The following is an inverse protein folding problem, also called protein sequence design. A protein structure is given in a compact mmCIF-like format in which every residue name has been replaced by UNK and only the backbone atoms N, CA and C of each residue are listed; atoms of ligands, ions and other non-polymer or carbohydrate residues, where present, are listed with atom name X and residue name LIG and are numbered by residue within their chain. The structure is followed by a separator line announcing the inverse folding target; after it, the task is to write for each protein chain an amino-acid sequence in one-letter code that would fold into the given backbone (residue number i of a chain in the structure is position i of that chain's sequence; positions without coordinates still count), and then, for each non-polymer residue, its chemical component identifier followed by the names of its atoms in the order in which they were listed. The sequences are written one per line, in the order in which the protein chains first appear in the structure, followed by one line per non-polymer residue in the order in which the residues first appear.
data_IF_032170600693
#
_entry.id   IF_032170600693
#
_cell.length_a   1.000
_cell.length_b   1.000
_cell.length_c   1.000
_cell.angle_alpha   90.00
_cell.angle_beta   90.00
_cell.angle_gamma   90.00
#
_symmetry.space_group_name_H-M   'P 1'
#
loop_
_entity.id
_entity.type
_entity.pdbx_description
1 polymer ?
#
# COMPACT_ATOMS: atom_id res chain seq x y z
N UNK A 1 17.45 57.15 5.34
CA UNK A 1 17.16 56.53 4.25
C UNK A 1 17.31 55.28 4.42
N UNK A 2 16.49 54.62 4.93
CA UNK A 2 16.64 52.58 5.20
C UNK A 2 15.98 52.21 4.13
N UNK A 3 15.74 51.64 3.38
CA UNK A 3 15.09 50.30 2.45
C UNK A 3 15.13 48.86 3.00
N UNK A 4 13.71 49.39 3.71
CA UNK A 4 13.51 47.47 4.12
C UNK A 4 13.06 47.12 2.84
N UNK A 5 14.22 46.13 3.11
CA UNK A 5 13.89 44.87 1.67
C UNK A 5 13.48 43.47 2.30
N UNK A 6 12.00 44.13 2.13
CA UNK A 6 10.67 42.95 2.56
C UNK A 6 10.75 41.34 0.88
N UNK A 7 11.98 40.92 1.56
CA UNK A 7 11.97 39.66 1.19
C UNK A 7 10.79 38.92 0.65
N UNK A 8 9.90 38.76 0.46
CA UNK A 8 8.70 38.34 0.27
C UNK A 8 8.82 36.35 0.07
N UNK A 9 8.91 35.42 0.99
CA UNK A 9 9.49 33.95 0.99
C UNK A 9 8.19 33.60 0.47
N UNK A 10 8.31 33.72 -1.15
CA UNK A 10 7.12 32.48 -1.92
C UNK A 10 7.00 31.34 -1.13
N UNK A 11 6.35 30.42 -0.28
CA UNK A 11 6.63 29.45 -0.31
C UNK A 11 5.55 28.56 -1.62
N UNK A 12 6.69 27.95 -2.56
CA UNK A 12 6.18 27.16 -3.33
C UNK A 12 5.37 26.09 -2.76
N UNK A 13 4.25 26.33 -2.91
CA UNK A 13 3.77 24.89 -2.43
C UNK A 13 3.49 23.30 -3.18
N UNK A 14 4.14 22.30 -3.14
CA UNK A 14 4.79 21.53 -3.66
C UNK A 14 3.35 20.54 -4.59
N UNK A 15 3.28 20.66 -5.90
CA UNK A 15 2.10 20.38 -6.69
C UNK A 15 2.07 19.63 -6.75
N UNK A 16 1.45 18.40 -5.78
CA UNK A 16 1.10 17.20 -5.43
C UNK A 16 -0.04 16.26 -6.39
N UNK A 17 0.48 14.97 -6.81
CA UNK A 17 0.48 14.05 -7.63
C UNK A 17 -1.07 13.15 -7.46
N UNK A 18 -2.16 13.92 -8.25
CA UNK A 18 -3.48 13.73 -8.25
C UNK A 18 -3.21 11.98 -9.20
N UNK A 19 -3.98 10.90 -8.70
CA UNK A 19 -4.71 9.91 -9.63
C UNK A 19 -6.07 10.40 -10.14
N UNK A 20 -6.04 10.19 -11.19
CA UNK A 20 -7.69 10.34 -12.01
C UNK A 20 -8.17 9.06 -12.25
N UNK A 21 -9.33 8.46 -11.79
CA UNK A 21 -9.76 7.41 -12.87
C UNK A 21 -11.65 7.81 -13.15
N UNK A 22 -11.82 6.82 -14.06
CA UNK A 22 -13.41 6.86 -14.42
C UNK A 22 -13.52 5.72 -14.97
N UNK A 23 -14.82 5.53 -13.78
CA UNK A 23 -15.29 4.04 -14.67
C UNK A 23 -16.48 4.28 -15.52
N UNK A 24 -16.50 4.01 -16.79
CA UNK A 24 -17.67 4.07 -17.72
C UNK A 24 -18.82 3.84 -17.23
N UNK A 25 -18.94 2.49 -16.61
CA UNK A 25 -19.89 2.35 -16.40
C UNK A 25 -20.68 0.98 -17.63
N UNK A 26 -19.59 0.86 -18.01
CA UNK A 26 -19.36 -0.48 -20.02
C UNK A 26 -19.98 0.48 -21.12
N UNK A 27 -19.62 1.80 -21.20
CA UNK A 27 -19.67 2.79 -21.98
C UNK A 27 -18.07 2.75 -23.19
N UNK A 28 -17.82 2.40 -23.98
CA UNK A 28 -16.57 2.03 -24.60
C UNK A 28 -16.47 3.60 -25.27
N UNK A 29 -15.60 3.67 -25.43
CA UNK A 29 -15.01 5.33 -25.82
C UNK A 29 -13.46 4.78 -26.90
N UNK A 30 -14.42 5.71 -28.09
CA UNK A 30 -13.77 5.17 -29.58
C UNK A 30 -12.46 6.50 -29.59
N UNK A 31 -12.61 7.44 -28.92
CA UNK A 31 -12.13 8.47 -29.33
C UNK A 31 -11.28 9.08 -27.79
N UNK A 32 -10.19 9.55 -27.49
CA UNK A 32 -9.55 10.19 -25.99
C UNK A 32 -10.21 10.73 -24.94
N UNK A 33 -10.26 10.09 -23.73
CA UNK A 33 -10.95 10.65 -22.85
C UNK A 33 -10.11 11.67 -22.51
N UNK A 34 -10.32 12.80 -22.27
CA UNK A 34 -9.31 14.10 -21.82
C UNK A 34 -10.37 15.06 -20.57
N UNK A 35 -9.56 14.62 -19.23
CA UNK A 35 -10.49 15.48 -18.08
C UNK A 35 -9.45 16.73 -18.07
N UNK A 36 -10.02 17.73 -17.85
CA UNK A 36 -9.43 19.54 -17.74
C UNK A 36 -9.80 19.24 -16.48
N UNK A 37 -8.89 19.72 -15.46
CA UNK A 37 -8.58 20.13 -13.85
C UNK A 37 -8.17 21.69 -14.18
N UNK A 38 -8.92 22.38 -12.80
CA UNK A 38 -9.21 23.81 -13.10
C UNK A 38 -8.85 23.78 -11.60
N UNK A 39 -7.72 24.28 -11.08
CA UNK A 39 -7.47 24.66 -9.56
C UNK A 39 -7.12 25.71 -8.83
N UNK A 40 -7.67 26.74 -8.21
CA UNK A 40 -7.64 28.25 -8.02
C UNK A 40 -7.12 29.07 -9.66
N UNK A 41 -7.90 28.49 -10.54
CA UNK A 41 -8.07 28.88 -11.64
C UNK A 41 -6.97 28.60 -12.60
N UNK A 42 -5.92 28.14 -12.68
CA UNK A 42 -5.09 27.29 -12.90
C UNK A 42 -5.55 26.24 -13.62
N UNK A 43 -5.36 25.97 -14.98
CA UNK A 43 -5.85 24.93 -15.92
C UNK A 43 -5.29 23.72 -16.21
N UNK A 44 -4.61 22.27 -16.22
CA UNK A 44 -4.09 21.59 -16.57
C UNK A 44 -4.80 20.59 -17.45
N UNK A 45 -4.53 20.03 -18.67
CA UNK A 45 -5.51 18.77 -19.11
C UNK A 45 -4.94 17.32 -19.24
N UNK A 46 -5.32 15.96 -19.04
CA UNK A 46 -4.78 14.82 -18.59
C UNK A 46 -5.81 13.88 -19.37
N UNK A 47 -4.92 12.74 -20.54
CA UNK A 47 -5.63 11.86 -21.15
C UNK A 47 -6.05 10.98 -20.27
N UNK A 48 -6.54 10.10 -20.14
CA UNK A 48 -7.01 8.84 -19.39
C UNK A 48 -6.83 8.05 -20.30
N UNK A 49 -5.92 7.01 -19.70
CA UNK A 49 -5.56 5.64 -20.87
C UNK A 49 -7.02 4.55 -20.01
N UNK A 50 -6.73 3.32 -21.28
CA UNK A 50 -7.12 2.41 -20.77
C UNK A 50 -6.52 1.08 -21.46
N UNK A 51 -5.55 0.71 -20.82
CA UNK A 51 -4.41 0.53 -21.83
C UNK A 51 -3.69 -1.17 -21.18
N UNK A 52 -3.52 -0.78 -19.88
CA UNK A 52 -3.31 -2.35 -19.05
C UNK A 52 -1.72 -1.54 -18.48
N UNK A 53 -1.28 0.08 -18.68
CA UNK A 53 0.05 0.06 -18.05
C UNK A 53 -0.65 1.45 -16.63
N UNK A 54 0.10 1.44 -15.50
CA UNK A 54 -0.29 2.03 -14.65
C UNK A 54 -0.38 3.68 -14.69
N UNK A 55 -1.52 4.19 -13.98
CA UNK A 55 -2.50 3.86 -13.09
C UNK A 55 -3.94 2.98 -13.45
N UNK A 56 -3.99 2.33 -15.14
CA UNK A 56 -4.51 1.81 -14.84
C UNK A 56 -3.53 0.39 -14.57
N UNK A 57 -4.69 -0.33 -14.61
CA UNK A 57 -4.74 -2.07 -14.37
C UNK A 57 -4.93 -3.41 -15.46
N UNK A 58 -5.88 -3.18 -16.06
CA UNK A 58 -6.94 -3.93 -16.49
C UNK A 58 -7.64 -3.86 -18.21
N UNK A 59 -6.87 -3.76 -19.20
CA UNK A 59 -7.00 -3.13 -20.45
C UNK A 59 -8.45 -3.32 -21.05
N UNK A 60 -9.21 -2.68 -21.50
CA UNK A 60 -10.10 -3.26 -21.91
C UNK A 60 -11.75 -3.16 -21.01
N UNK A 61 -11.22 -3.31 -19.63
CA UNK A 61 -11.94 -3.41 -18.78
C UNK A 61 -13.49 -1.77 -18.72
N UNK A 62 -12.49 -0.82 -19.86
CA UNK A 62 -13.65 0.43 -19.55
C UNK A 62 -13.44 1.40 -18.21
N UNK A 63 -12.43 0.69 -17.75
CA UNK A 63 -11.93 2.09 -16.55
C UNK A 63 -10.78 3.24 -17.24
N UNK A 64 -10.69 3.86 -17.27
CA UNK A 64 -9.78 5.12 -17.62
C UNK A 64 -8.97 5.75 -16.61
N UNK A 65 -7.55 5.46 -16.30
CA UNK A 65 -6.68 6.18 -15.64
C UNK A 65 -5.59 7.16 -16.18
N UNK A 66 -5.09 8.18 -15.29
CA UNK A 66 -4.14 8.95 -15.29
C UNK A 66 -3.64 10.06 -14.06
N UNK A 67 -2.59 10.25 -14.10
CA UNK A 67 -1.53 10.92 -12.94
C UNK A 67 -1.91 12.53 -13.86
N UNK A 68 -1.88 13.78 -12.91
CA UNK A 68 -2.11 14.86 -13.01
C UNK A 68 -1.16 15.45 -11.71
N UNK A 69 -1.04 16.65 -11.97
CA UNK A 69 -0.45 17.45 -10.38
C UNK A 69 -1.41 18.60 -10.10
N UNK A 70 -1.92 18.66 -8.74
CA UNK A 70 -2.76 19.82 -8.74
C UNK A 70 -2.33 20.48 -7.22
N UNK A 71 -2.48 21.86 -6.87
CA UNK A 71 -2.32 22.95 -5.58
C UNK A 71 -3.27 23.35 -5.70
N UNK A 72 -3.81 23.52 -4.11
CA UNK A 72 -5.24 24.05 -3.49
C UNK A 72 -6.27 23.12 -3.44
N UNK A 73 -7.19 24.04 -2.53
CA UNK A 73 -7.94 23.02 -1.97
C UNK A 73 -9.77 22.78 -2.48
N UNK A 74 -9.99 23.47 -3.94
CA UNK A 74 -10.95 23.08 -4.68
C UNK A 74 -10.51 23.19 -5.89
N UNK A 75 -10.95 21.49 -6.47
CA UNK A 75 -10.79 21.12 -7.74
C UNK A 75 -11.71 21.22 -8.29
N UNK A 76 -11.73 21.62 -10.02
CA UNK A 76 -13.04 21.94 -11.06
C UNK A 76 -12.63 21.09 -12.09
N UNK A 77 -13.65 20.03 -12.61
CA UNK A 77 -13.68 18.86 -13.53
C UNK A 77 -13.89 18.86 -14.12
N UNK A 78 -13.66 19.03 -15.89
CA UNK A 78 -14.57 18.86 -16.73
C UNK A 78 -13.87 17.34 -17.92
N UNK A 79 -15.23 16.38 -18.08
CA UNK A 79 -14.79 15.09 -19.07
C UNK A 79 -15.14 15.30 -20.18
N UNK A 80 -14.53 14.92 -21.62
CA UNK A 80 -14.92 15.24 -22.72
C UNK A 80 -14.07 13.66 -23.33
N UNK A 81 -14.84 13.39 -24.52
CA UNK A 81 -14.16 12.68 -25.21
C UNK A 81 -14.17 12.87 -27.16
N UNK A 82 -12.83 13.30 -27.34
CA UNK A 82 -12.58 13.64 -28.86
C UNK A 82 -13.30 15.23 -28.76
N UNK A 83 -13.01 15.93 -27.75
CA UNK A 83 -14.02 17.45 -28.04
C UNK A 83 -14.77 17.63 -27.37
N UNK A 84 -15.73 16.73 -27.38
CA UNK A 84 -17.31 16.48 -26.79
C UNK A 84 -16.89 16.62 -25.30
N UNK A 85 -17.53 17.44 -24.71
CA UNK A 85 -17.89 17.79 -23.38
C UNK A 85 -18.80 16.38 -23.21
N UNK A 86 -18.89 15.90 -21.54
CA UNK A 86 -19.57 14.43 -21.57
C UNK A 86 -19.85 15.27 -20.07
N UNK A 87 -19.35 16.06 -19.34
CA UNK A 87 -19.91 16.60 -18.41
C UNK A 87 -18.90 17.73 -17.45
N UNK A 88 -19.46 17.67 -16.39
CA UNK A 88 -18.42 18.65 -15.58
C UNK A 88 -18.75 18.71 -13.43
N UNK A 89 -17.88 18.96 -13.32
CA UNK A 89 -18.39 18.23 -11.74
C UNK A 89 -17.27 19.23 -10.99
N UNK A 90 -17.04 19.14 -9.71
CA UNK A 90 -16.36 20.30 -8.55
C UNK A 90 -15.88 18.83 -7.40
N UNK A 91 -14.79 19.23 -6.60
CA UNK A 91 -14.52 18.42 -4.94
C UNK A 91 -13.86 19.13 -4.57
N UNK A 92 -13.31 19.09 -3.49
CA UNK A 92 -12.54 19.19 -2.56
C UNK A 92 -11.72 18.40 -2.06
N UNK A 93 -10.45 18.81 -1.58
CA UNK A 93 -9.33 18.10 -1.36
C UNK A 93 -9.45 18.41 0.52
N UNK A 94 -9.94 17.36 1.28
CA UNK A 94 -9.46 17.51 2.62
C UNK A 94 -8.36 17.93 3.23
N UNK A 95 -7.23 17.33 3.09
CA UNK A 95 -5.83 17.48 3.46
C UNK A 95 -5.14 17.99 1.82
N UNK A 96 -5.00 19.20 1.47
CA UNK A 96 -4.32 20.03 0.33
C UNK A 96 -2.59 19.79 0.03
N UNK A 97 -2.23 19.42 1.16
CA UNK A 97 -0.61 18.52 1.30
C UNK A 97 -0.40 17.14 1.24
N UNK A 98 -1.60 16.15 1.13
CA UNK A 98 -1.79 15.20 0.72
C UNK A 98 -1.64 14.71 -0.62
N UNK A 99 -0.46 13.50 -1.75
CA UNK A 99 -1.37 13.13 -2.61
C UNK A 99 -2.89 12.38 -2.39
N UNK A 100 -3.70 12.68 -3.26
CA UNK A 100 -5.28 12.16 -3.71
C UNK A 100 -5.49 11.63 -4.93
N UNK A 101 -6.52 10.41 -5.20
CA UNK A 101 -7.24 9.81 -6.18
C UNK A 101 -8.82 10.44 -5.68
N UNK A 102 -8.75 10.53 -7.26
CA UNK A 102 -10.06 11.42 -7.85
C UNK A 102 -10.65 10.23 -8.31
N UNK A 103 -11.97 9.35 -8.02
CA UNK A 103 -12.37 8.59 -9.05
C UNK A 103 -13.96 9.33 -9.74
N UNK A 104 -13.57 9.24 -10.92
CA UNK A 104 -14.99 10.00 -11.71
C UNK A 104 -15.97 8.65 -11.81
N UNK A 105 -17.23 9.11 -12.52
CA UNK A 105 -18.54 8.29 -12.88
C UNK A 105 -19.09 9.52 -13.22
N UNK A 106 -19.52 8.69 -14.76
CA UNK A 106 -21.02 9.46 -15.31
C UNK A 106 -22.25 8.56 -15.72
N UNK A 107 -23.54 9.48 -14.63
CA UNK A 107 -24.59 8.68 -14.87
C UNK A 107 -25.73 9.52 -15.37
N UNK A 108 -26.79 9.21 -16.28
CA UNK A 108 -27.44 10.06 -16.83
C UNK A 108 -27.18 11.23 -17.30
N UNK A 109 -26.05 11.51 -17.57
CA UNK A 109 -25.21 12.39 -18.15
C UNK A 109 -24.77 13.57 -17.45
N UNK A 110 -24.76 13.05 -16.05
CA UNK A 110 -24.07 13.90 -14.78
C UNK A 110 -23.07 13.14 -13.89
N UNK A 111 -21.83 14.38 -14.57
CA UNK A 111 -20.60 13.74 -13.66
C UNK A 111 -20.49 14.20 -12.63
N UNK A 112 -20.02 12.79 -11.90
CA UNK A 112 -19.69 12.75 -10.29
C UNK A 112 -18.30 12.66 -10.05
N UNK A 113 -17.33 13.39 -9.04
CA UNK A 113 -16.13 13.26 -8.34
C UNK A 113 -16.07 12.69 -7.12
N UNK A 114 -15.54 11.86 -6.43
CA UNK A 114 -14.98 11.22 -5.40
C UNK A 114 -13.47 11.59 -5.16
N UNK A 115 -13.37 12.29 -4.00
CA UNK A 115 -12.20 12.41 -3.84
C UNK A 115 -11.74 11.68 -2.50
N UNK A 116 -10.56 10.71 -2.48
CA UNK A 116 -10.45 9.65 -0.96
C UNK A 116 -8.82 10.36 -1.59
N UNK A 117 -8.11 9.65 -0.10
CA UNK A 117 -7.10 9.76 0.40
C UNK A 117 -6.28 8.53 -0.91
N UNK A 118 -5.08 8.29 -1.15
CA UNK A 118 -4.77 6.99 -2.05
C UNK A 118 -5.01 5.84 -1.01
N UNK A 119 -5.65 4.85 -1.47
CA UNK A 119 -5.27 3.70 0.00
C UNK A 119 -3.90 3.65 0.22
N UNK A 120 -3.85 3.52 1.41
CA UNK A 120 -2.88 3.53 2.73
C UNK A 120 -2.80 2.10 2.39
N UNK A 121 -1.28 2.06 2.09
CA UNK A 121 -0.83 0.62 1.31
C UNK A 121 -0.75 -0.31 2.97
N UNK A 122 -1.53 0.34 4.04
CA UNK A 122 -1.05 -0.16 5.30
C UNK A 122 -2.74 -0.95 5.51
N UNK A 123 -3.66 -0.57 4.38
CA UNK A 123 -5.18 -0.78 4.74
C UNK A 123 -5.54 -1.73 4.52
N UNK A 124 -5.83 -2.73 5.60
CA UNK A 124 -6.21 -4.19 5.50
C UNK A 124 -7.25 -4.47 4.26
N UNK A 125 -6.91 -5.37 3.48
CA UNK A 125 -7.58 -5.61 2.34
C UNK A 125 -9.14 -6.09 2.12
N UNK A 126 -9.65 -5.44 2.67
CA UNK A 126 -11.16 -5.14 2.61
C UNK A 126 -11.46 -4.17 1.50
N UNK A 127 -11.00 -4.37 0.74
CA UNK A 127 -11.68 -3.48 -0.57
C UNK A 127 -13.07 -4.34 -1.39
N UNK A 128 -14.33 -3.23 -0.94
CA UNK A 128 -15.32 -3.99 -1.12
C UNK A 128 -15.84 -2.79 -2.81
N UNK A 129 -14.96 -4.26 -3.18
CA UNK A 129 -15.09 -3.59 -5.22
C UNK A 129 -17.02 -3.43 -5.16
N UNK A 130 -17.79 -2.53 -5.87
CA UNK A 130 -18.34 -2.39 -6.64
C UNK A 130 -19.43 -3.41 -6.93
N UNK A 131 -20.42 -4.32 -6.75
CA UNK A 131 -20.92 -5.39 -6.84
C UNK A 131 -21.12 -6.00 -7.87
N UNK A 132 -20.25 -6.66 -8.10
CA UNK A 132 -20.42 -7.76 -9.69
C UNK A 132 -21.72 -8.48 -9.58
N UNK A 133 -22.90 -8.25 -10.24
CA UNK A 133 -23.99 -9.28 -10.12
C UNK A 133 -23.63 -10.59 -11.06
N UNK A 134 -23.54 -11.59 -10.66
CA UNK A 134 -23.22 -12.93 -11.17
C UNK A 134 -24.93 -12.87 -11.63
N UNK A 135 -24.98 -12.89 -12.80
CA UNK A 135 -26.27 -13.21 -13.56
C UNK A 135 -25.84 -15.04 -13.99
N UNK A 136 -27.18 -15.66 -13.74
CA UNK A 136 -26.80 -17.05 -14.36
C UNK A 136 -28.86 -17.03 -15.04
N UNK A 137 -28.81 -16.77 -16.04
CA UNK A 137 -29.63 -16.72 -17.34
C UNK A 137 -30.38 -18.49 -16.88
N UNK A 138 -31.56 -18.66 -17.62
CA UNK A 138 -32.30 -20.20 -17.40
C UNK A 138 -32.73 -20.66 -18.88
N UNK A 139 -32.73 -22.03 -18.20
CA UNK A 139 -33.67 -22.74 -19.36
C UNK A 139 -33.87 -24.06 -18.69
N UNK A 140 -35.39 -24.53 -18.83
CA UNK A 140 -36.43 -24.49 -19.57
C UNK A 140 -36.66 -25.98 -19.70
N UNK A 141 -37.18 -26.79 -19.18
CA UNK A 141 -38.25 -27.74 -19.04
C UNK A 141 -38.58 -28.68 -19.94
N UNK A 142 -38.85 -29.55 -19.95
CA UNK A 142 -39.22 -30.69 -20.83
C UNK A 142 -39.24 -32.26 -20.58
N UNK A 143 -40.36 -32.08 -19.87
CA UNK A 143 -40.89 -33.65 -19.69
C UNK A 143 -41.94 -33.67 -20.62
N UNK A 144 -42.96 -35.13 -20.73
CA UNK A 144 -42.98 -36.18 -19.41
C UNK A 144 -42.78 -37.67 -19.93
N UNK A 145 -43.69 -38.86 -19.65
CA UNK A 145 -42.95 -39.92 -19.20
C UNK A 145 -43.45 -41.02 -20.51
N UNK A 146 -42.58 -42.57 -19.77
CA UNK A 146 -42.89 -43.37 -20.88
C UNK A 146 -42.16 -43.81 -21.91
N UNK A 147 -41.82 -45.09 -22.11
CA UNK A 147 -42.85 -46.58 -21.76
C UNK A 147 -42.83 -47.36 -22.75
N UNK A 148 -42.29 -48.54 -23.56
CA UNK A 148 -42.38 -49.01 -24.74
C UNK A 148 -41.21 -50.00 -24.56
N UNK A 149 -41.89 -51.53 -24.52
CA UNK A 149 -41.58 -52.90 -24.59
C UNK A 149 -40.81 -52.75 -26.49
N UNK A 150 -39.73 -53.35 -26.61
CA UNK A 150 -39.25 -54.34 -28.49
C UNK A 150 -38.25 -53.96 -28.43
N UNK A 151 -37.47 -55.90 -28.72
CA UNK A 151 -35.83 -55.61 -29.25
C UNK A 151 -36.14 -56.22 -30.79
N UNK A 152 -34.82 -56.47 -31.33
CA UNK A 152 -34.33 -56.19 -32.43
C UNK A 152 -32.71 -56.28 -32.63
N UNK A 153 -32.36 -57.09 -33.56
CA UNK A 153 -30.82 -56.82 -33.93
C UNK A 153 -31.55 -57.76 -35.75
N UNK A 154 -29.91 -57.88 -36.54
CA UNK A 154 -28.86 -57.42 -36.48
C UNK A 154 -28.59 -56.73 -37.53
N UNK A 155 -27.20 -56.06 -38.83
CA UNK A 155 -26.55 -56.70 -38.80
C UNK A 155 -25.15 -55.46 -39.25
N UNK A 156 -23.54 -55.77 -38.95
CA UNK A 156 -23.02 -55.23 -40.25
C UNK A 156 -22.96 -53.91 -40.41
N UNK A 157 -21.48 -53.20 -40.48
CA UNK A 157 -20.10 -53.87 -40.36
C UNK A 157 -19.20 -53.12 -41.34
N UNK A 158 -17.99 -52.65 -40.65
CA UNK A 158 -17.19 -52.44 -40.99
C UNK A 158 -15.73 -52.16 -39.61
N UNK A 159 -14.63 -52.93 -40.15
CA UNK A 159 -13.48 -52.65 -39.36
C UNK A 159 -12.42 -51.69 -40.03
N UNK A 160 -11.67 -51.13 -38.51
CA UNK A 160 -10.33 -50.39 -39.01
C UNK A 160 -8.77 -51.57 -38.19
N UNK A 161 -8.34 -51.98 -38.94
CA UNK A 161 -7.20 -53.04 -37.87
C UNK A 161 -6.41 -52.49 -36.38
N UNK A 162 -6.41 -53.24 -35.50
CA UNK A 162 -6.21 -53.60 -34.59
C UNK A 162 -4.52 -52.75 -34.33
N UNK A 163 -3.97 -52.37 -33.46
CA UNK A 163 -2.91 -51.67 -33.27
C UNK A 163 -2.33 -51.54 -31.82
N UNK A 164 -2.01 -52.60 -30.54
CA UNK A 164 -1.92 -52.08 -29.20
C UNK A 164 -1.23 -53.43 -28.61
N UNK A 165 -0.52 -53.41 -27.62
CA UNK A 165 0.17 -52.19 -26.92
C UNK A 165 1.85 -53.09 -26.43
N UNK A 166 2.15 -52.38 -25.63
CA UNK A 166 2.34 -53.08 -24.37
C UNK A 166 3.07 -52.33 -23.36
N UNK A 167 2.19 -51.83 -22.15
CA UNK A 167 2.13 -52.01 -20.78
C UNK A 167 2.88 -50.73 -19.74
N UNK A 168 2.72 -50.69 -18.60
CA UNK A 168 3.44 -50.05 -18.04
C UNK A 168 2.72 -48.41 -17.84
N UNK A 169 1.16 -48.58 -16.92
CA UNK A 169 0.98 -49.37 -15.82
C UNK A 169 1.58 -48.72 -14.68
N UNK A 170 0.67 -47.57 -13.74
CA UNK A 170 0.90 -47.80 -11.95
C UNK A 170 -0.70 -47.79 -11.86
N UNK A 171 -1.18 -48.26 -11.19
CA UNK A 171 -2.55 -47.91 -10.30
C UNK A 171 -2.08 -46.65 -8.94
N UNK A 172 -3.28 -46.33 -8.38
CA UNK A 172 -4.43 -45.91 -8.85
C UNK A 172 -5.37 -45.67 -7.18
N UNK A 173 -6.82 -45.61 -7.57
CA UNK A 173 -7.30 -45.21 -6.52
C UNK A 173 -7.42 -43.87 -6.34
N UNK A 174 -9.15 -43.39 -5.90
CA UNK A 174 -10.34 -44.25 -6.03
C UNK A 174 -11.71 -43.65 -4.69
N UNK A 175 -12.26 -42.96 -5.00
CA UNK A 175 -13.37 -42.54 -4.17
C UNK A 175 -14.15 -43.08 -3.51
N UNK A 176 -14.86 -42.94 -2.23
CA UNK A 176 -16.12 -42.14 -2.76
C UNK A 176 -16.40 -41.08 -1.40
N UNK A 177 -17.40 -39.85 -1.27
CA UNK A 177 -18.69 -39.82 -1.59
C UNK A 177 -19.68 -40.45 -0.34
N UNK A 178 -20.38 -38.92 -0.19
CA UNK A 178 -21.85 -39.39 0.70
C UNK A 178 -21.64 -37.51 1.26
N UNK A 179 -22.41 -37.30 1.87
CA UNK A 179 -23.86 -38.57 2.67
C UNK A 179 -24.71 -37.42 3.26
N UNK A 180 -25.34 -36.06 3.39
CA UNK A 180 -26.35 -36.07 4.04
C UNK A 180 -25.85 -35.22 5.57
N UNK A 181 -26.65 -35.25 6.23
CA UNK A 181 -28.36 -34.49 6.85
C UNK A 181 -28.69 -32.88 6.34
N UNK A 182 -29.98 -32.81 6.51
CA UNK A 182 -30.46 -31.39 6.60
C UNK A 182 -31.36 -31.49 8.00
N UNK A 183 -31.71 -29.63 7.33
CA UNK A 183 -32.47 -29.29 8.60
C UNK A 183 -32.86 -27.73 8.05
N UNK A 184 -34.04 -26.97 8.01
CA UNK A 184 -35.51 -27.34 8.74
C UNK A 184 -35.61 -25.77 8.55
N UNK A 185 -36.89 -25.67 8.54
CA UNK A 185 -37.52 -24.35 8.22
C UNK A 185 -37.83 -23.54 9.95
N UNK A 186 -37.97 -22.10 10.22
CA UNK A 186 -39.41 -21.74 9.30
C UNK A 186 -38.77 -20.83 8.42
N UNK A 187 -39.77 -19.44 8.19
CA UNK A 187 -40.96 -19.32 7.67
C UNK A 187 -41.59 -18.19 8.93
N UNK A 188 -42.10 -16.96 8.49
CA UNK A 188 -42.55 -16.67 7.45
C UNK A 188 -43.43 -15.39 7.76
N UNK A 189 -43.51 -14.83 6.12
CA UNK A 189 -44.38 -13.25 6.46
C UNK A 189 -43.44 -12.06 6.04
N UNK A 190 -44.05 -11.82 5.03
CA UNK A 190 -45.35 -11.24 4.53
C UNK A 190 -45.97 -9.73 4.62
N UNK A 191 -45.40 -9.07 4.16
CA UNK A 191 -46.32 -7.80 4.81
C UNK A 191 -45.92 -6.11 3.35
N UNK A 192 -47.01 -6.09 3.14
CA UNK A 192 -46.64 -5.01 2.08
C UNK A 192 -47.51 -3.75 2.14
N UNK A 193 -46.86 -2.44 1.33
CA UNK A 193 -47.33 -1.47 1.29
C UNK A 193 -46.44 -0.19 2.41
N UNK A 194 -46.02 1.08 1.60
CA UNK A 194 -45.65 2.00 2.33
C UNK A 194 -45.41 3.11 1.44
N UNK A 195 -46.37 3.89 0.48
CA UNK A 195 -45.65 4.70 -0.41
C UNK A 195 -45.83 6.01 -0.22
N UNK A 196 -45.22 7.02 0.35
CA UNK A 196 -45.00 8.02 1.12
C UNK A 196 -44.55 9.22 -0.27
N UNK A 197 -44.95 10.03 -0.44
CA UNK A 197 -44.35 11.12 -1.41
C UNK A 197 -43.64 12.34 -1.29
N UNK A 198 -42.41 12.93 -1.66
CA UNK A 198 -41.47 13.86 -1.47
C UNK A 198 -42.39 15.02 -1.22
N UNK A 199 -42.31 15.70 0.32
CA UNK A 199 -42.85 16.89 0.58
C UNK A 199 -41.98 17.62 0.71
N UNK A 200 -41.59 18.90 -0.80
CA UNK A 200 -40.82 19.73 -0.75
C UNK A 200 -40.87 21.01 0.28
N UNK A 201 -40.19 21.05 1.88
CA UNK A 201 -39.51 22.08 2.55
C UNK A 201 -39.05 22.94 2.09
N UNK A 202 -39.62 23.82 1.43
CA UNK A 202 -38.70 25.21 0.89
C UNK A 202 -38.65 26.37 2.40
N UNK A 203 -37.03 26.25 2.96
CA UNK A 203 -36.53 26.50 4.11
C UNK A 203 -36.05 28.03 3.92
N UNK A 204 -36.22 28.89 4.84
CA UNK A 204 -36.78 30.26 4.64
C UNK A 204 -34.82 30.78 4.88
N UNK A 205 -34.30 31.90 4.60
CA UNK A 205 -33.43 32.27 4.47
C UNK A 205 -32.95 32.37 6.23
N UNK A 206 -31.83 31.36 6.89
CA UNK A 206 -31.45 32.32 8.17
C UNK A 206 -31.07 33.83 8.53
N UNK A 207 -31.49 34.56 8.55
CA UNK A 207 -30.70 36.14 8.82
C UNK A 207 -29.96 36.35 10.29
N UNK A 208 -29.11 35.91 10.22
CA UNK A 208 -27.83 36.36 11.43
C UNK A 208 -27.69 37.59 11.63
N UNK A 209 -28.74 37.89 13.03
CA UNK A 209 -28.37 39.35 13.26
C UNK A 209 -27.19 39.24 14.43
N UNK A 210 -26.42 40.08 14.58
CA UNK A 210 -24.98 40.12 15.02
C UNK A 210 -25.96 41.22 16.43
N UNK A 211 -26.46 40.18 16.98
CA UNK A 211 -26.45 41.07 18.58
C UNK A 211 -25.21 40.54 19.03
N UNK A 212 -24.45 41.93 19.44
CA UNK A 212 -23.23 42.02 20.56
C UNK A 212 -23.33 41.55 21.53
N UNK A 213 -23.05 40.61 22.15
CA UNK A 213 -23.25 40.65 23.90
C UNK A 213 -21.74 40.15 23.67
N UNK A 214 -20.98 40.14 25.24
CA UNK A 214 -20.04 40.07 25.56
C UNK A 214 -19.92 38.19 25.77
N UNK A 215 -20.56 37.48 26.10
CA UNK A 215 -20.72 35.97 26.02
C UNK A 215 -19.66 35.59 25.20
N UNK A 216 -18.75 36.22 24.32
CA UNK A 216 -18.26 35.40 22.93
C UNK A 216 -17.21 35.17 23.54
N UNK A 217 -16.77 35.94 24.60
CA UNK A 217 -15.27 35.37 25.51
C UNK A 217 -15.46 34.02 25.85
N UNK A 218 -16.58 33.74 26.67
CA UNK A 218 -16.96 32.76 27.28
C UNK A 218 -16.95 30.92 25.95
N UNK A 219 -17.29 31.49 24.66
CA UNK A 219 -17.06 30.56 23.86
C UNK A 219 -15.53 30.07 22.96
N UNK A 220 -14.90 31.15 23.20
CA UNK A 220 -13.52 30.92 23.05
C UNK A 220 -12.41 30.22 23.92
N UNK A 221 -13.15 30.73 25.40
CA UNK A 221 -12.47 29.98 26.27
C UNK A 221 -12.33 28.89 26.41
N UNK A 222 -13.81 28.07 26.32
CA UNK A 222 -14.40 26.75 26.18
C UNK A 222 -13.04 26.20 24.96
N UNK A 223 -13.63 26.95 23.98
CA UNK A 223 -12.84 25.95 22.48
C UNK A 223 -11.74 26.17 22.56
N UNK A 224 -10.73 26.90 23.51
CA UNK A 224 -9.15 26.50 23.53
C UNK A 224 -8.92 25.35 24.76
N UNK A 225 -10.29 25.68 25.94
CA UNK A 225 -9.86 24.94 26.30
C UNK A 225 -10.16 23.23 26.00
N UNK A 226 -11.08 22.76 25.27
CA UNK A 226 -11.69 21.47 24.51
C UNK A 226 -10.19 20.92 23.76
N UNK A 227 -9.64 22.14 22.95
CA UNK A 227 -8.59 21.79 22.20
C UNK A 227 -7.08 21.35 22.88
N UNK A 228 -6.61 22.03 24.33
CA UNK A 228 -5.74 21.89 25.24
C UNK A 228 -5.98 20.35 25.77
N UNK A 229 -7.10 20.11 26.31
CA UNK A 229 -7.82 18.60 26.85
C UNK A 229 -7.15 17.53 25.81
N UNK A 230 -7.75 17.86 24.15
CA UNK A 230 -7.79 16.72 23.06
C UNK A 230 -5.64 16.54 23.23
N UNK A 231 -5.06 17.99 23.08
CA UNK A 231 -3.91 17.54 23.20
C UNK A 231 -3.08 17.21 24.19
N UNK A 232 -3.56 16.92 25.00
CA UNK A 232 -3.02 16.44 26.53
C UNK A 232 -3.59 15.14 26.56
N UNK A 233 -4.97 14.46 25.78
CA UNK A 233 -5.25 12.92 25.80
C UNK A 233 -4.65 12.27 24.51
N UNK A 234 -4.13 13.49 23.51
CA UNK A 234 -3.20 12.75 22.50
C UNK A 234 -1.94 12.10 22.72
N UNK A 235 -1.31 12.77 23.79
CA UNK A 235 0.33 13.39 24.00
C UNK A 235 0.35 11.69 25.54
N UNK A 236 -0.91 11.62 26.07
CA UNK A 236 -1.04 10.52 26.75
C UNK A 236 -1.37 9.29 26.13
N UNK A 237 -2.32 8.99 24.87
CA UNK A 237 -2.12 8.10 24.29
C UNK A 237 -0.49 7.81 23.91
N UNK A 238 -0.04 8.96 23.29
CA UNK A 238 1.40 8.21 22.76
C UNK A 238 2.45 8.05 23.85
N UNK A 239 2.53 8.75 24.86
CA UNK A 239 3.35 8.10 26.47
C UNK A 239 3.08 7.11 26.44
N UNK A 240 1.80 6.76 26.53
CA UNK A 240 1.04 5.19 27.34
C UNK A 240 2.10 3.74 25.86
N UNK A 241 3.27 4.56 25.78
CA UNK A 241 3.75 3.07 25.41
C UNK A 241 3.43 2.01 26.75
N UNK A 242 2.92 0.70 26.08
CA UNK A 242 2.79 -0.12 27.70
C UNK A 242 3.62 -0.47 28.78
N UNK A 243 3.05 -0.45 29.82
CA UNK A 243 3.60 -0.55 31.08
C UNK A 243 4.94 -1.94 30.84
N UNK A 244 5.93 -1.70 30.55
CA UNK A 244 6.62 -2.77 30.08
C UNK A 244 6.82 -3.87 31.24
N UNK A 245 5.79 -5.07 30.81
CA UNK A 245 5.44 -5.97 32.04
C UNK A 245 6.63 -6.39 32.36
N UNK A 246 7.07 -6.54 33.73
CA UNK A 246 7.93 -6.66 34.30
C UNK A 246 8.28 -7.93 34.61
N UNK A 247 8.07 -8.90 33.93
CA UNK A 247 8.97 -10.33 33.70
C UNK A 247 9.96 -10.27 34.39
N UNK A 248 10.41 -10.97 35.10
CA UNK A 248 11.58 -11.14 36.17
C UNK A 248 13.01 -11.19 35.40
N UNK A 249 14.18 -10.55 35.84
CA UNK A 249 15.38 -10.05 35.40
C UNK A 249 15.92 -11.24 34.51
N UNK A 250 15.35 -11.45 33.39
CA UNK A 250 15.74 -11.85 32.00
C UNK A 250 16.71 -11.24 31.77
N UNK A 251 18.34 -11.14 32.05
CA UNK A 251 19.05 -10.26 31.26
C UNK A 251 19.34 -11.02 29.67
N UNK A 252 19.08 -10.56 28.90
CA UNK A 252 19.23 -10.53 27.26
C UNK A 252 20.84 -11.04 27.33
N UNK A 253 21.21 -12.37 26.89
CA UNK A 253 22.47 -12.06 26.69
C UNK A 253 23.01 -11.36 25.47
N UNK A 254 24.04 -10.68 25.57
CA UNK A 254 24.21 -9.38 24.64
C UNK A 254 24.15 -10.61 23.38
N UNK A 255 23.45 -10.24 22.08
CA UNK A 255 23.70 -11.02 20.51
C UNK A 255 24.84 -10.65 20.00
N UNK A 256 25.66 -11.63 19.75
CA UNK A 256 26.84 -11.07 19.02
C UNK A 256 27.02 -10.19 17.63
N UNK A 257 27.56 -9.28 17.49
CA UNK A 257 27.50 -8.37 16.37
C UNK A 257 27.71 -9.12 14.81
N UNK A 258 27.30 -8.54 14.01
CA UNK A 258 26.29 -9.36 12.56
C UNK A 258 27.68 -10.08 11.68
N UNK A 259 29.06 -9.93 12.22
CA UNK A 259 30.30 -10.81 11.31
C UNK A 259 30.95 -11.18 12.61
N UNK A 260 31.12 -10.13 13.61
CA UNK A 260 31.99 -10.42 14.73
C UNK A 260 31.51 -10.06 16.55
N UNK A 261 32.35 -10.67 17.24
CA UNK A 261 32.07 -9.72 18.49
C UNK A 261 32.70 -8.13 18.74
N UNK A 262 33.27 -7.41 17.77
CA UNK A 262 33.82 -6.02 17.74
C UNK A 262 32.94 -5.16 16.88
N UNK A 263 32.06 -5.94 16.07
CA UNK A 263 30.90 -5.14 15.14
C UNK A 263 29.63 -4.77 16.24
N UNK A 264 28.78 -4.17 15.49
CA UNK A 264 27.78 -3.39 16.40
C UNK A 264 26.51 -4.70 16.09
N UNK A 265 25.50 -5.12 17.46
CA UNK A 265 24.27 -6.34 17.05
C UNK A 265 23.31 -5.45 16.37
N UNK A 266 22.34 -6.13 15.77
CA UNK A 266 21.13 -6.14 15.37
C UNK A 266 20.27 -5.63 16.66
N UNK A 267 20.26 -6.16 18.07
CA UNK A 267 19.85 -5.95 18.93
C UNK A 267 20.11 -4.31 19.09
N UNK A 268 21.42 -3.63 18.96
CA UNK A 268 21.48 -1.99 19.32
C UNK A 268 20.11 -1.47 18.86
N UNK A 269 19.96 -1.85 17.79
CA UNK A 269 18.90 -0.97 16.89
C UNK A 269 19.77 -0.82 15.21
N UNK A 270 19.12 0.28 14.32
CA UNK A 270 19.98 1.03 13.23
C UNK A 270 21.67 1.18 13.49
N UNK A 271 21.89 -0.05 12.49
CA UNK A 271 23.64 0.50 12.34
C UNK A 271 23.98 1.42 10.97
N UNK A 272 24.84 2.05 10.86
CA UNK A 272 24.90 2.97 9.62
C UNK A 272 26.20 2.22 9.04
N UNK A 273 25.99 1.61 7.85
CA UNK A 273 26.70 1.15 6.93
C UNK A 273 27.37 2.39 5.43
N UNK A 274 28.48 3.05 5.95
CA UNK A 274 29.26 3.86 4.79
C UNK A 274 29.72 2.98 4.09
N UNK A 275 29.47 3.22 2.40
CA UNK A 275 30.05 2.26 1.54
C UNK A 275 29.95 3.89 0.16
N UNK A 276 31.52 3.90 0.30
CA UNK A 276 31.79 5.10 -0.40
C UNK A 276 31.77 4.84 -2.08
N UNK A 277 32.04 3.62 -2.39
CA UNK A 277 31.95 2.87 -4.08
C UNK A 277 30.99 1.71 -3.89
N UNK A 278 30.20 1.48 -5.10
CA UNK A 278 29.33 0.45 -4.88
C UNK A 278 28.64 -0.35 -4.02
N UNK A 279 28.10 0.98 -3.24
CA UNK A 279 26.90 0.35 -2.41
C UNK A 279 25.83 -0.71 -2.72
N UNK A 280 25.70 -0.51 -4.29
CA UNK A 280 24.59 -1.75 -4.81
C UNK A 280 25.26 -3.20 -5.06
N UNK A 281 26.66 -3.52 -4.62
CA UNK A 281 27.38 -4.36 -4.88
C UNK A 281 27.09 -5.35 -3.65
N UNK A 282 27.24 -4.82 -2.21
CA UNK A 282 27.46 -5.10 -0.89
C UNK A 282 26.00 -5.27 -0.54
N UNK A 283 24.76 -4.74 -0.86
CA UNK A 283 23.49 -5.09 -0.16
C UNK A 283 22.67 -5.84 -1.28
N UNK A 284 23.05 -7.31 -2.22
CA UNK A 284 22.72 -8.16 -2.08
C UNK A 284 23.16 -9.10 -1.54
N UNK A 285 24.98 -9.54 -1.05
CA UNK A 285 25.17 -10.27 -0.11
C UNK A 285 24.90 -10.12 1.39
N UNK A 286 24.61 -8.72 1.51
CA UNK A 286 23.96 -8.28 2.94
C UNK A 286 22.42 -8.96 3.60
N UNK A 287 22.06 -8.71 1.90
CA UNK A 287 20.04 -9.32 2.11
C UNK A 287 20.55 -10.83 2.43
N UNK A 288 20.99 -11.36 1.60
CA UNK A 288 21.31 -12.62 1.90
C UNK A 288 21.68 -13.01 3.13
N UNK A 289 22.89 -12.88 3.90
CA UNK A 289 23.22 -12.94 4.98
C UNK A 289 22.26 -12.45 6.01
N UNK A 290 21.30 -11.36 5.85
CA UNK A 290 20.29 -10.93 6.66
C UNK A 290 19.27 -11.84 7.14
N UNK A 291 18.73 -12.40 5.46
CA UNK A 291 17.99 -13.33 5.53
C UNK A 291 17.81 -14.99 6.08
N UNK A 292 19.23 -15.08 6.14
CA UNK A 292 19.71 -16.79 6.81
C UNK A 292 19.21 -16.62 7.98
N UNK A 293 18.73 -15.82 9.11
CA UNK A 293 18.21 -15.51 10.24
C UNK A 293 17.35 -14.64 10.71
N UNK A 294 16.76 -13.84 9.43
CA UNK A 294 15.50 -12.98 10.01
C UNK A 294 14.47 -12.89 8.93
N UNK A 295 13.63 -12.09 9.19
CA UNK A 295 12.64 -11.61 8.00
C UNK A 295 12.80 -10.34 7.68
N UNK A 296 13.31 -9.66 6.45
CA UNK A 296 14.17 -8.62 6.22
C UNK A 296 12.81 -7.27 5.30
N UNK A 297 12.88 -6.78 5.98
CA UNK A 297 12.23 -5.94 5.36
C UNK A 297 13.03 -4.60 4.63
N UNK A 298 12.92 -4.75 3.48
CA UNK A 298 13.50 -3.99 2.36
C UNK A 298 13.46 -2.46 1.91
N UNK A 299 13.56 -1.31 2.93
CA UNK A 299 13.34 0.19 2.45
C UNK A 299 14.43 0.46 1.27
N UNK A 300 13.89 0.54 -0.42
CA UNK A 300 14.64 1.03 -1.39
C UNK A 300 13.82 1.63 -2.18
N UNK A 301 14.97 3.17 -2.91
CA UNK A 301 13.93 3.73 -4.02
C UNK A 301 13.39 2.30 -4.94
N UNK A 302 12.82 3.24 -6.12
CA UNK A 302 12.41 1.59 -7.31
C UNK A 302 13.31 1.70 -8.06
N UNK A 303 14.54 2.18 -8.50
CA UNK A 303 15.58 1.86 -8.88
C UNK A 303 16.73 0.99 -8.41
N UNK A 304 16.66 0.21 -7.19
CA UNK A 304 17.49 -0.52 -6.52
C UNK A 304 16.84 -1.88 -7.29
N UNK A 305 17.48 -2.69 -7.91
CA UNK A 305 17.09 -4.33 -8.51
C UNK A 305 18.06 -5.14 -7.15
N UNK A 306 16.32 -5.73 -6.29
CA UNK A 306 16.92 -6.14 -4.67
C UNK A 306 16.18 -7.43 -5.16
N UNK A 307 16.92 -8.71 -5.67
CA UNK A 307 17.15 -9.77 -6.15
C UNK A 307 16.25 -11.12 -5.11
N UNK A 308 15.21 -11.90 -5.47
CA UNK A 308 15.34 -12.99 -4.29
C UNK A 308 16.26 -13.60 -3.60
N UNK A 309 16.60 -13.88 -2.49
CA UNK A 309 17.44 -14.88 -1.79
C UNK A 309 17.11 -16.10 -1.27
N UNK A 310 17.95 -16.82 -0.96
CA UNK A 310 17.52 -18.07 0.08
C UNK A 310 17.72 -17.52 1.37
N UNK A 311 16.74 -17.83 2.22
CA UNK A 311 16.74 -17.97 3.45
C UNK A 311 15.05 -17.72 4.19
N UNK A 312 14.97 -16.47 4.81
CA UNK A 312 13.30 -16.27 5.41
C UNK A 312 12.89 -14.83 4.00
N UNK A 313 11.95 -14.89 5.29
CA UNK A 313 11.32 -13.72 3.70
C UNK A 313 11.38 -12.38 3.31
N UNK A 314 11.45 -11.91 2.63
CA UNK A 314 12.34 -10.49 1.89
C UNK A 314 10.64 -9.52 1.62
N UNK A 315 10.56 -8.95 2.38
CA UNK A 315 9.60 -7.59 2.38
C UNK A 315 10.00 -6.34 1.28
N UNK A 316 9.41 -5.88 0.38
CA UNK A 316 10.04 -4.57 0.37
C UNK A 316 8.73 -3.00 -0.25
N UNK A 317 9.11 -2.45 0.80
CA UNK A 317 8.95 -0.80 1.03
C UNK A 317 9.24 0.17 -0.42
N UNK A 318 8.57 0.22 -1.39
CA UNK A 318 9.14 1.29 -2.25
C UNK A 318 8.70 2.76 -2.12
N UNK A 319 9.79 3.31 -0.76
CA UNK A 319 9.64 4.98 -0.05
C UNK A 319 10.29 4.93 0.85
N UNK A 320 10.58 6.08 1.06
CA UNK A 320 11.37 6.47 1.71
C UNK A 320 11.02 7.18 3.20
N UNK A 321 10.09 7.28 3.14
CA UNK A 321 9.00 8.42 4.85
C UNK A 321 9.07 7.48 5.99
N UNK A 322 9.42 7.75 6.51
CA UNK A 322 9.74 6.88 8.25
C UNK A 322 8.16 6.68 8.85
N UNK A 323 7.41 6.85 8.79
CA UNK A 323 6.30 6.66 9.77
C UNK A 323 6.02 6.05 9.01
N UNK A 324 5.50 5.76 7.56
CA UNK A 324 5.40 4.53 6.42
C UNK A 324 5.82 3.13 7.13
N UNK A 325 7.32 3.26 7.22
CA UNK A 325 8.12 2.24 7.71
C UNK A 325 8.19 1.83 8.88
N UNK A 326 7.89 2.63 10.08
CA UNK A 326 7.23 1.73 11.12
C UNK A 326 6.07 1.70 11.33
N UNK A 327 5.26 1.87 10.39
CA UNK A 327 3.80 0.93 10.85
C UNK A 327 3.85 -0.24 9.98
N UNK A 328 4.99 -0.25 8.97
CA UNK A 328 5.21 -1.66 8.22
C UNK A 328 5.78 -2.81 8.95
N UNK A 329 7.00 -2.02 9.43
CA UNK A 329 7.44 -2.83 10.61
C UNK A 329 6.56 -3.31 12.00
N UNK A 330 5.73 -2.44 12.35
CA UNK A 330 5.01 -2.67 13.68
C UNK A 330 3.94 -4.08 13.00
N UNK A 331 3.16 -3.85 11.67
CA UNK A 331 2.48 -4.94 11.38
C UNK A 331 3.20 -5.99 11.12
N UNK A 332 4.56 -6.24 10.67
CA UNK A 332 4.97 -7.66 10.20
C UNK A 332 5.67 -7.72 12.04
N UNK A 333 5.90 -7.42 12.80
CA UNK A 333 6.22 -7.71 14.07
C UNK A 333 5.95 -8.72 14.55
N UNK A 334 4.28 -8.46 14.61
CA UNK A 334 3.07 -8.90 15.09
C UNK A 334 2.97 -10.80 14.34
N UNK A 335 3.52 -10.82 12.92
CA UNK A 335 3.22 -12.00 12.37
C UNK A 335 4.44 -12.77 13.46
N UNK A 336 3.58 -14.00 13.62
CA UNK A 336 4.89 -14.96 14.36
C UNK A 336 6.20 -15.52 13.16
N UNK A 337 7.31 -15.48 13.28
CA UNK A 337 8.06 -15.93 12.20
C UNK A 337 9.54 -15.98 13.27
N UNK A 338 11.00 -15.57 12.20
CA UNK A 338 12.24 -15.36 12.91
C UNK A 338 12.29 -13.41 12.67
N UNK A 339 13.07 -13.05 14.13
CA UNK A 339 13.11 -11.56 13.90
C UNK A 339 12.83 -11.00 12.80
N UNK A 340 12.20 -9.66 12.77
CA UNK A 340 11.96 -8.98 12.03
C UNK A 340 13.65 -8.10 12.18
N UNK A 341 13.65 -7.78 11.15
CA UNK A 341 15.29 -6.38 10.61
C UNK A 341 14.81 -5.73 9.37
N UNK A 342 15.36 -4.43 9.28
CA UNK A 342 15.63 -3.57 7.95
C UNK A 342 16.61 -3.17 7.77
N UNK A 343 16.33 -3.77 6.57
CA UNK A 343 17.67 -3.19 5.66
C UNK A 343 17.18 -1.64 4.30
N UNK A 344 17.72 -0.76 5.03
CA UNK A 344 17.33 0.83 4.29
C UNK A 344 19.06 0.98 2.95
N UNK A 345 18.47 1.08 1.95
CA UNK A 345 19.64 1.40 0.76
C UNK A 345 18.89 2.71 0.37
N UNK A 346 19.71 3.85 0.97
CA UNK A 346 19.59 5.07 1.20
C UNK A 346 20.90 6.29 0.13
N UNK A 347 20.80 6.61 -0.49
CA UNK A 347 21.71 7.36 -1.51
C UNK A 347 22.30 8.46 -0.57
N UNK A 348 21.89 9.23 0.03
CA UNK A 348 21.69 10.01 1.29
C UNK A 348 20.98 10.20 1.99
N UNK A 349 21.45 10.44 3.32
CA UNK A 349 20.28 10.58 4.18
C UNK A 349 21.24 11.98 5.64
N UNK A 350 20.21 12.90 5.84
CA UNK A 350 20.39 13.27 7.11
C UNK A 350 20.41 12.56 8.47
N UNK A 351 21.03 13.30 9.42
CA UNK A 351 21.04 12.77 10.91
C UNK A 351 19.82 13.21 11.70
N UNK A 352 18.74 13.48 10.65
CA UNK A 352 17.65 13.53 11.67
C UNK A 352 16.25 12.52 10.81
N UNK A 353 16.71 12.58 9.56
CA UNK A 353 16.12 11.32 8.76
C UNK A 353 16.49 9.67 9.55
N UNK A 354 17.99 10.00 9.73
CA UNK A 354 18.38 8.83 10.65
C UNK A 354 17.52 8.34 11.68
N UNK A 355 17.03 9.27 12.43
CA UNK A 355 16.71 9.29 13.93
C UNK A 355 15.02 9.26 13.74
N UNK A 356 14.37 9.19 12.95
CA UNK A 356 13.55 9.50 12.71
C UNK A 356 12.88 8.19 12.49
N UNK A 357 14.06 7.34 11.78
CA UNK A 357 13.72 6.09 11.30
C UNK A 357 14.01 5.12 12.77
N UNK A 358 15.40 5.72 12.92
CA UNK A 358 15.52 4.87 15.06
C UNK A 358 14.18 5.08 15.89
N UNK A 359 13.59 6.37 15.89
CA UNK A 359 12.84 6.26 16.93
C UNK A 359 11.25 5.88 16.62
N UNK A 360 10.97 5.57 15.22
CA UNK A 360 9.80 4.85 14.79
C UNK A 360 9.44 3.26 14.23
N UNK A 361 10.99 3.03 14.27
CA UNK A 361 10.48 1.47 14.72
C UNK A 361 10.07 0.68 15.66
N UNK A 362 10.05 -0.42 15.69
CA UNK A 362 9.63 -1.46 16.85
C UNK A 362 11.12 -1.52 17.93
N UNK A 363 10.88 -1.11 18.83
CA UNK A 363 12.14 -1.70 19.75
C UNK A 363 12.97 -2.88 19.97
N UNK A 364 12.26 -3.65 19.26
CA UNK A 364 12.72 -4.65 18.89
C UNK A 364 13.60 -5.66 17.42
N UNK A 365 13.25 -4.13 16.61
CA UNK A 365 13.26 -4.07 15.32
C UNK A 365 14.46 -3.15 15.09
N UNK A 366 15.87 -4.69 14.43
CA UNK A 366 17.09 -4.07 14.45
C UNK A 366 16.97 -3.38 12.63
N UNK A 367 18.20 -3.51 12.56
CA UNK A 367 18.71 -2.91 11.21
C UNK A 367 20.07 -2.43 10.40
N UNK A 368 20.23 -2.45 9.16
CA UNK A 368 21.17 -2.02 8.80
C UNK A 368 20.90 -0.64 7.47
N UNK A 369 21.44 0.65 7.87
CA UNK A 369 21.17 1.59 6.55
C UNK A 369 22.44 2.06 5.89
N UNK A 370 22.61 1.38 4.19
CA UNK A 370 23.51 1.53 3.35
C UNK A 370 23.44 2.84 3.27
N UNK A 371 24.61 3.19 3.61
CA UNK A 371 24.84 4.88 2.97
C UNK A 371 26.21 5.24 1.63
N UNK A 372 25.76 5.81 0.85
CA UNK A 372 27.07 6.09 0.06
C UNK A 372 28.00 7.22 0.17
N UNK A 373 27.20 8.46 1.57
CA UNK A 373 27.89 8.99 2.00
C UNK A 373 28.39 9.12 3.48
N UNK A 374 29.59 9.30 4.39
CA UNK A 374 29.79 9.26 5.72
C UNK A 374 28.61 10.25 6.14
N UNK A 375 27.84 10.46 7.46
CA UNK A 375 26.70 11.45 7.80
C UNK A 375 27.15 11.47 9.47
N UNK A 376 27.26 12.50 9.80
CA UNK A 376 27.51 12.46 11.29
C UNK A 376 26.36 12.03 11.95
N UNK A 377 25.94 11.04 12.87
CA UNK A 377 24.75 10.54 12.71
C UNK A 377 25.06 9.95 14.43
N UNK A 378 24.45 9.81 15.58
CA UNK A 378 24.09 8.87 16.69
C UNK A 378 24.17 7.76 16.55
N UNK A 379 24.11 6.84 15.16
CA UNK A 379 23.91 5.65 15.24
C UNK A 379 25.41 5.15 15.28
N UNK A 380 25.47 3.91 15.23
CA UNK A 380 26.67 3.00 15.00
C UNK A 380 27.12 3.16 13.83
N UNK A 381 28.59 3.58 13.52
CA UNK A 381 29.46 3.45 12.21
C UNK A 381 29.92 2.53 11.46
N UNK A 382 29.39 2.07 10.49
CA UNK A 382 30.28 0.80 10.43
C UNK A 382 30.98 1.31 8.69
N UNK A 383 32.50 1.54 8.40
CA UNK A 383 32.91 1.67 7.50
C UNK A 383 33.05 0.89 6.39
N UNK A 384 32.83 0.26 5.33
CA UNK A 384 33.22 -0.51 4.06
C UNK A 384 34.04 -0.08 2.85
N UNK A 385 35.09 -0.78 2.95
CA UNK A 385 35.77 -0.62 1.85
C UNK A 385 36.02 -1.96 1.00
N UNK A 386 35.97 -1.81 -0.33
CA UNK A 386 36.26 -2.73 -1.04
C UNK A 386 37.49 -3.24 -1.59
N UNK A 387 38.42 -4.32 -1.25
CA UNK A 387 39.38 -5.07 -1.43
C UNK A 387 39.55 -6.09 -2.05
N UNK A 388 40.27 -6.89 -2.90
CA UNK A 388 40.94 -7.89 -3.69
C UNK A 388 40.08 -8.83 -3.61
N UNK A 389 39.86 -9.01 -2.30
CA UNK A 389 39.34 -10.69 -1.79
C UNK A 389 37.74 -10.57 -1.25
N UNK A 390 37.03 -8.83 -1.58
CA UNK A 390 35.58 -9.13 -1.02
C UNK A 390 35.64 -7.35 -0.47
N UNK A 391 35.31 -7.44 0.92
CA UNK A 391 35.53 -5.91 1.88
C UNK A 391 35.97 -5.94 3.00
N UNK A 392 36.49 -4.90 3.37
CA UNK A 392 36.60 -4.95 4.62
C UNK A 392 35.59 -3.85 5.54
N UNK A 393 35.47 -4.18 7.09
CA UNK A 393 34.21 -3.57 7.70
C UNK A 393 35.05 -2.82 8.78
N UNK A 394 34.54 -1.93 9.03
CA UNK A 394 35.71 -0.86 10.39
C UNK A 394 34.31 -0.24 10.74
N UNK A 395 34.83 -0.32 12.04
CA UNK A 395 33.98 0.29 13.56
C UNK A 395 34.83 0.50 14.73
N UNK A 396 35.21 1.70 14.95
CA UNK A 396 36.25 2.19 15.89
C UNK A 396 37.27 1.73 15.20
N UNK A 397 38.58 1.47 16.37
CA UNK A 397 39.25 0.85 16.11
C UNK A 397 39.19 -0.51 15.56
N UNK A 398 38.26 -1.79 15.67
CA UNK A 398 38.08 -2.87 15.42
C UNK A 398 37.68 -2.94 13.56
N UNK A 399 38.57 -3.98 12.88
CA UNK A 399 38.49 -3.76 11.58
C UNK A 399 38.36 -5.59 11.45
N UNK A 400 37.06 -5.91 10.29
CA UNK A 400 37.11 -7.20 10.16
C UNK A 400 36.87 -7.20 8.41
N UNK A 401 37.43 -8.53 8.07
CA UNK A 401 37.73 -8.82 6.64
C UNK A 401 36.37 -9.30 6.30
N UNK A 402 35.68 -9.55 5.11
CA UNK A 402 34.37 -10.32 4.81
C UNK A 402 34.41 -10.82 3.06
N UNK A 403 33.84 -11.58 2.76
CA UNK A 403 34.07 -12.15 1.44
C UNK A 403 32.38 -12.01 0.89
N UNK A 404 32.56 -12.54 -0.34
CA UNK A 404 31.10 -13.15 -0.79
C UNK A 404 30.97 -14.94 -0.27
N UNK A 405 30.68 -15.59 0.65
CA UNK A 405 30.11 -16.74 0.82
C UNK A 405 29.61 -17.48 0.01
N UNK A 406 29.02 -18.66 0.45
CA UNK A 406 27.78 -19.38 0.74
C UNK A 406 26.73 -18.99 0.70
N UNK A 407 26.33 -17.82 1.85
CA UNK A 407 24.71 -17.41 1.92
C UNK A 407 25.09 -16.32 1.89
N UNK A 408 25.92 -15.11 1.60
CA UNK A 408 25.92 -13.62 1.64
C UNK A 408 27.20 -13.24 1.56
N UNK A 409 27.49 -12.22 2.64
CA UNK A 409 28.65 -12.01 3.50
C UNK A 409 29.11 -13.01 4.43
N UNK A 410 30.03 -13.50 4.36
CA UNK A 410 31.16 -14.49 5.25
C UNK A 410 32.21 -13.62 5.91
N UNK A 411 32.50 -14.01 7.03
CA UNK A 411 33.94 -13.83 7.77
C UNK A 411 35.28 -14.11 7.03
N UNK A 412 36.03 -13.12 6.51
CA UNK A 412 37.05 -14.21 5.95
C UNK A 412 38.26 -14.87 7.39
N UNK A 413 38.66 -15.89 7.14
CA UNK A 413 39.45 -16.91 7.86
C UNK A 413 40.79 -16.99 8.69
#
# INVERSE_FOLDING_TARGET
MLALLLTTLFAHAESLPVVIRFDSNGASFTAPLVVKITVDGKPAEVTLGDDGERPDFAKGDGRYAAVSQAEGEKVELELSAGGKLLGKTSAVFQDPTSPHDIDLSLADGSLTAVVSAPPSPNGDGSAAGPGGAAGGDPSGEGGPPGGGLGGGAPVDGSSPPSGTPPNGDLSGGGGPGGGGPGSGGPGGGGGPGGSSSPGSNKAPPVTFAASGSDDGVMFIAFGVGLLVLLGVVWFWKRAKGGPRSRTADVQMVPEPGLFSPSLPSLSDGLIAWVVPEGAAAVVQPLLAQLADRHRVLVIARAEVDVKPVVGGPVFRVVGVRPSLVGDVAESLEQESGPPLCVLLVLESADAEALRDYRDLLPPTVGGVVVLRNDVETSLPRVFVTSNDAGWTLKHGEATVDVVIGSRGLEAAP
#
